data_IF_464839702597
#
_entry.id   IF_464839702597
#
_cell.length_a   1.000
_cell.length_b   1.000
_cell.length_c   1.000
_cell.angle_alpha   90.00
_cell.angle_beta   90.00
_cell.angle_gamma   90.00
#
_symmetry.space_group_name_H-M   'P 1'
#
loop_
_entity.id
_entity.type
_entity.pdbx_description
1 polymer ?
#
# COMPACT_ATOMS: atom_id res chain seq x y z
N UNK A 1 -9.49 -13.92 5.44
CA UNK A 1 -8.48 -14.14 6.13
C UNK A 1 -7.26 -14.22 5.34
N UNK A 2 -6.11 -12.91 5.50
CA UNK A 2 -5.05 -13.33 4.62
C UNK A 2 -4.15 -13.91 5.09
N UNK A 3 -3.02 -14.60 4.50
CA UNK A 3 -1.85 -15.69 4.70
C UNK A 3 -0.79 -14.74 5.38
N UNK A 4 -1.05 -13.38 4.82
CA UNK A 4 0.64 -13.16 4.96
C UNK A 4 0.44 -11.38 4.68
N UNK A 5 1.30 -10.53 5.05
CA UNK A 5 0.58 -9.13 5.13
C UNK A 5 2.26 -8.95 4.10
N UNK A 6 2.28 -7.91 2.91
CA UNK A 6 3.32 -7.31 2.75
C UNK A 6 3.58 -6.12 3.53
N UNK A 7 4.44 -5.99 4.16
CA UNK A 7 4.91 -4.23 4.82
C UNK A 7 6.11 -3.96 4.21
N UNK A 8 5.30 -2.09 4.03
CA UNK A 8 6.69 -1.42 3.28
C UNK A 8 6.44 -0.38 4.29
N UNK A 9 7.47 -0.31 4.90
CA UNK A 9 8.37 1.43 5.33
C UNK A 9 8.38 1.85 4.39
N UNK A 10 7.54 3.29 4.65
CA UNK A 10 7.99 4.23 3.28
C UNK A 10 8.39 5.42 4.46
N UNK A 11 8.60 6.66 3.68
CA UNK A 11 8.83 7.97 3.99
C UNK A 11 9.42 8.61 3.11
N UNK A 12 8.46 9.92 2.66
CA UNK A 12 8.63 10.50 1.05
C UNK A 12 9.09 9.29 -0.12
N UNK A 13 8.49 8.40 -0.15
CA UNK A 13 8.98 7.66 -1.47
C UNK A 13 7.39 7.65 -2.10
N UNK A 14 6.29 8.68 -2.45
CA UNK A 14 5.33 8.44 -3.20
C UNK A 14 5.71 7.82 -4.51
N UNK A 15 7.48 9.01 -4.87
CA UNK A 15 7.23 8.15 -6.48
C UNK A 15 7.61 6.92 -6.71
N UNK A 16 7.96 5.93 -5.59
CA UNK A 16 7.96 4.70 -5.99
C UNK A 16 6.84 3.57 -5.57
N UNK A 17 6.04 4.09 -4.66
CA UNK A 17 4.57 3.36 -4.66
C UNK A 17 4.34 2.84 -5.48
N UNK A 18 3.70 3.91 -6.17
CA UNK A 18 2.80 3.36 -7.46
C UNK A 18 3.67 1.65 -8.37
N UNK A 19 5.03 1.38 -8.65
CA UNK A 19 5.33 0.68 -8.96
C UNK A 19 4.71 -0.95 -8.20
N UNK A 20 5.14 -0.23 -7.07
CA UNK A 20 4.53 -1.78 -6.29
C UNK A 20 3.22 -2.13 -6.13
N UNK A 21 2.17 -0.49 -5.61
CA UNK A 21 1.14 -1.21 -5.81
C UNK A 21 0.52 -1.91 -7.07
N UNK A 22 1.10 -1.24 -8.06
CA UNK A 22 0.51 -2.13 -9.65
C UNK A 22 1.50 -3.72 -9.68
N UNK A 23 2.63 -3.87 -8.98
CA UNK A 23 2.51 -5.17 -8.86
C UNK A 23 2.09 -6.30 -8.18
N UNK A 24 1.55 -5.52 -6.84
CA UNK A 24 0.97 -6.02 -5.78
C UNK A 24 -0.71 -6.68 -6.64
N UNK A 25 -1.12 -5.37 -7.79
CA UNK A 25 -1.93 -5.49 -8.24
C UNK A 25 -2.47 -6.79 -9.11
N UNK A 26 -1.00 -7.04 -9.58
CA UNK A 26 -0.91 -7.72 -10.56
C UNK A 26 -0.70 -9.31 -10.09
N UNK A 27 -0.56 -9.69 -9.04
CA UNK A 27 -0.30 -10.88 -8.44
C UNK A 27 -1.59 -12.01 -8.75
N UNK A 28 -1.82 -12.90 -9.07
CA UNK A 28 -2.72 -14.28 -9.41
C UNK A 28 -3.59 -14.26 -8.26
N UNK A 29 -2.35 -14.42 -7.41
CA UNK A 29 -3.00 -15.13 -5.86
C UNK A 29 -3.79 -13.47 -4.92
N UNK A 30 -4.58 -13.29 -4.50
CA UNK A 30 -5.02 -11.39 -3.60
C UNK A 30 -5.17 -12.04 -2.30
N UNK A 31 -4.81 -13.23 -1.46
CA UNK A 31 -4.81 -13.65 -0.11
C UNK A 31 -3.28 -13.20 0.61
N UNK A 32 -3.51 -11.53 0.65
CA UNK A 32 -2.60 -10.81 1.40
C UNK A 32 -2.88 -9.48 1.82
N UNK A 33 -2.23 -9.04 2.63
CA UNK A 33 -3.02 -7.63 2.99
C UNK A 33 -1.84 -6.83 3.05
N UNK A 34 -1.84 -5.58 2.20
CA UNK A 34 -0.12 -4.86 2.34
C UNK A 34 -0.30 -3.59 3.40
N UNK A 35 0.15 -4.11 3.93
CA UNK A 35 0.87 -2.81 5.38
C UNK A 35 1.46 -1.94 4.75
N UNK A 36 1.28 -0.37 5.09
CA UNK A 36 2.23 0.54 4.79
C UNK A 36 2.70 1.54 6.35
N UNK A 37 3.76 1.76 6.73
CA UNK A 37 3.77 2.53 7.80
C UNK A 37 4.58 3.55 7.12
N UNK A 38 4.03 4.60 7.64
CA UNK A 38 4.81 5.64 6.76
C UNK A 38 5.08 6.83 8.14
N UNK A 39 6.64 6.61 7.95
CA UNK A 39 7.18 7.48 8.93
C UNK A 39 7.04 9.52 8.63
N UNK A 40 5.82 9.95 8.46
CA UNK A 40 5.96 11.08 8.69
C UNK A 40 6.36 12.11 6.87
N UNK A 41 5.74 10.88 5.92
CA UNK A 41 5.75 12.06 4.91
C UNK A 41 5.34 12.79 4.47
N UNK A 42 5.88 13.69 4.10
CA UNK A 42 5.09 14.98 3.26
C UNK A 42 4.96 15.20 2.25
N UNK A 43 5.09 14.52 1.66
CA UNK A 43 5.16 14.09 0.11
C UNK A 43 3.49 13.80 0.03
N UNK A 44 3.08 13.25 -1.52
CA UNK A 44 1.75 12.65 -1.80
C UNK A 44 1.32 11.30 -1.47
N UNK A 45 2.43 10.95 -0.38
CA UNK A 45 2.39 9.03 -0.05
C UNK A 45 0.47 9.22 0.48
N UNK A 46 -0.21 9.76 1.52
CA UNK A 46 -1.15 9.40 2.00
C UNK A 46 -2.31 9.87 1.09
N UNK A 47 -2.00 10.68 0.07
CA UNK A 47 -3.44 10.75 -0.83
C UNK A 47 -3.09 9.72 -2.03
N UNK A 48 -2.25 9.63 -2.00
CA UNK A 48 -1.82 8.05 -3.19
C UNK A 48 -2.64 6.88 -2.09
N UNK A 49 -2.12 6.42 -1.29
CA UNK A 49 -2.90 5.69 -0.66
C UNK A 49 -4.24 5.37 0.18
N UNK A 50 -5.04 6.48 0.12
CA UNK A 50 -6.18 6.84 0.31
C UNK A 50 -6.92 6.26 -1.14
N UNK A 51 -6.45 7.40 -1.93
CA UNK A 51 -7.08 6.84 -3.49
C UNK A 51 -6.97 4.92 -3.91
N UNK A 52 -5.94 4.23 -3.68
CA UNK A 52 -6.15 3.00 -3.48
C UNK A 52 -6.98 2.19 -2.70
N UNK A 53 -7.12 2.60 -1.12
CA UNK A 53 -8.12 2.00 -0.36
C UNK A 53 -8.95 2.24 -1.61
N UNK A 54 -9.89 3.29 -1.61
CA UNK A 54 -11.17 3.13 -2.54
C UNK A 54 -11.52 2.44 -3.80
N UNK A 55 -10.54 1.76 -4.43
CA UNK A 55 -10.28 1.02 -5.40
C UNK A 55 -10.85 -0.69 -5.06
N UNK A 56 -11.83 -1.29 -5.60
CA UNK A 56 -11.48 -2.81 -5.86
C UNK A 56 -10.32 -3.24 -6.10
N UNK A 57 -9.42 -3.79 -5.37
CA UNK A 57 -8.04 -4.25 -5.26
C UNK A 57 -7.88 -5.76 -5.45
N UNK A 58 -8.95 -6.37 -4.62
CA UNK A 58 -9.06 -7.38 -4.12
C UNK A 58 -8.45 -7.72 -3.13
N UNK A 59 -7.72 -7.21 -2.46
CA UNK A 59 -6.66 -7.16 -1.43
C UNK A 59 -6.70 -6.02 -0.63
N UNK A 60 -6.72 -6.57 0.89
CA UNK A 60 -6.59 -5.42 2.10
C UNK A 60 -5.57 -4.04 1.91
N UNK A 61 -5.14 -3.17 1.65
CA UNK A 61 -4.55 -1.90 2.12
C UNK A 61 -4.72 -1.04 3.64
N UNK A 62 -4.02 -1.67 4.39
CA UNK A 62 -4.01 -0.62 5.34
C UNK A 62 -2.98 0.30 6.04
N UNK A 63 -3.03 1.37 6.47
CA UNK A 63 -1.91 2.11 6.34
C UNK A 63 -1.68 2.93 8.05
N UNK A 64 -0.51 3.08 8.42
CA UNK A 64 -0.07 3.72 9.73
C UNK A 64 0.67 5.27 9.71
N UNK A 65 0.13 5.87 10.11
CA UNK A 65 1.33 7.23 9.98
C UNK A 65 1.99 7.23 11.50
N UNK A 66 2.85 7.11 11.52
CA UNK A 66 3.71 7.53 12.69
C UNK A 66 4.22 9.62 12.99
#
# INVERSE_FOLDING_TARGET
MPYFTVFTPTFNRAYILPQLYHSLCEQSCKDFEWLIVDDGSSDQTGELIARWKERENGFVIRCYQI
#
